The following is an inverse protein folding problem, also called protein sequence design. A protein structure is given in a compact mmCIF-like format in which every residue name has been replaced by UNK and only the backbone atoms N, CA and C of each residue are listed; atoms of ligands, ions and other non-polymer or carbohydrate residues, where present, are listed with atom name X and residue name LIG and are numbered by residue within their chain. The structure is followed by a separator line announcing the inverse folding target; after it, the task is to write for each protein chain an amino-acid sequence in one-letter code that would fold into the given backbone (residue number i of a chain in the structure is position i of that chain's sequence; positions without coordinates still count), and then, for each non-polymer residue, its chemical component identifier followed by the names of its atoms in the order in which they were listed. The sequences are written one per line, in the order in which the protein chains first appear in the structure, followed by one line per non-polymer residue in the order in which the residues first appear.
data_IF_423392410224
#
_entry.id   IF_423392410224
#
_cell.length_a   1.000
_cell.length_b   1.000
_cell.length_c   1.000
_cell.angle_alpha   90.00
_cell.angle_beta   90.00
_cell.angle_gamma   90.00
#
_symmetry.space_group_name_H-M   'P 1'
#
loop_
_entity.id
_entity.type
_entity.pdbx_description
1 polymer ?
#
# COMPACT_ATOMS: atom_id res chain seq x y z
N UNK A 1 39.61 2.73 4.45
CA UNK A 1 38.81 3.03 3.97
C UNK A 1 37.27 3.49 4.50
N UNK A 2 36.61 4.56 4.44
CA UNK A 2 35.08 4.90 4.62
C UNK A 2 34.74 3.79 4.32
N UNK A 3 33.74 3.26 6.02
CA UNK A 3 32.69 2.40 5.73
C UNK A 3 31.77 3.15 6.56
N UNK A 4 30.44 3.30 6.11
CA UNK A 4 29.72 4.38 5.94
C UNK A 4 28.83 3.06 7.44
N UNK A 5 28.71 4.56 8.49
CA UNK A 5 27.90 4.15 9.52
C UNK A 5 26.28 3.67 9.18
N UNK A 6 25.60 2.68 9.00
CA UNK A 6 24.47 2.11 8.75
C UNK A 6 23.71 2.09 10.07
N UNK A 7 23.64 2.20 11.11
CA UNK A 7 23.21 1.96 12.12
C UNK A 7 22.44 2.83 12.94
N UNK A 8 22.35 4.24 12.19
CA UNK A 8 21.12 5.58 12.76
C UNK A 8 21.00 6.41 11.29
N UNK A 9 20.86 5.02 9.92
CA UNK A 9 19.87 5.65 8.81
C UNK A 9 18.50 4.69 9.31
N UNK A 10 17.59 5.99 10.09
CA UNK A 10 16.03 5.80 10.33
C UNK A 10 15.81 6.94 9.38
N UNK A 11 14.53 6.67 8.65
CA UNK A 11 14.05 7.87 7.99
C UNK A 11 14.08 9.04 8.84
N UNK A 12 13.58 9.44 10.01
CA UNK A 12 12.74 10.32 10.82
C UNK A 12 11.38 10.47 10.76
N UNK A 13 10.92 9.40 9.49
CA UNK A 13 9.34 10.28 9.55
C UNK A 13 8.92 8.88 10.53
N UNK A 14 7.72 9.48 11.29
CA UNK A 14 6.95 8.46 11.87
C UNK A 14 5.32 8.51 11.45
N UNK A 15 4.89 7.76 11.32
CA UNK A 15 3.22 7.71 11.23
C UNK A 15 2.87 8.39 12.03
N UNK A 16 1.37 9.48 11.68
CA UNK A 16 0.48 9.99 12.67
C UNK A 16 -0.47 9.23 13.17
N UNK A 17 0.01 9.63 14.40
CA UNK A 17 -1.07 8.93 15.91
C UNK A 17 -2.23 8.95 14.97
N UNK A 18 -3.24 9.45 14.37
CA UNK A 18 -4.52 9.14 14.77
C UNK A 18 -5.10 8.70 12.87
N UNK A 19 -5.23 7.52 13.44
CA UNK A 19 -6.31 7.07 12.45
C UNK A 19 -7.37 6.45 13.21
N UNK A 20 -8.69 6.51 12.86
CA UNK A 20 -9.89 6.41 13.31
C UNK A 20 -10.49 5.53 12.74
N UNK A 21 -10.18 5.24 11.81
CA UNK A 21 -10.26 4.16 10.69
C UNK A 21 -9.07 2.24 11.50
N UNK A 22 -9.34 2.12 12.11
CA UNK A 22 -9.45 0.84 12.17
C UNK A 22 -9.09 -0.19 11.36
N UNK A 23 -8.08 -0.22 10.55
CA UNK A 23 -8.12 -1.87 9.93
C UNK A 23 -6.96 -2.86 10.20
N UNK A 24 -8.01 -4.17 11.14
CA UNK A 24 -6.92 -4.77 11.92
C UNK A 24 -5.57 -4.86 11.75
N UNK A 25 -5.00 -6.30 12.54
CA UNK A 25 -3.84 -6.17 13.18
C UNK A 25 -2.88 -6.95 11.93
N UNK A 26 -3.42 -7.41 10.77
CA UNK A 26 -3.33 -8.20 9.95
C UNK A 26 -3.19 -7.43 8.40
N UNK A 27 -3.17 -6.48 8.40
CA UNK A 27 -3.40 -5.74 6.67
C UNK A 27 -2.39 -5.83 5.76
N UNK A 28 -2.80 -5.97 4.40
CA UNK A 28 -1.60 -5.80 3.88
C UNK A 28 -2.08 -4.54 2.58
N UNK A 29 -1.67 -3.55 2.52
CA UNK A 29 -2.02 -2.31 1.72
C UNK A 29 -1.64 -2.64 0.30
N UNK A 30 -2.39 -2.66 -0.64
CA UNK A 30 -2.55 -2.56 -2.02
C UNK A 30 -2.49 -1.14 -2.41
N UNK A 31 -1.31 -0.67 -3.12
CA UNK A 31 -0.93 0.61 -3.83
C UNK A 31 -1.07 0.97 -5.05
N UNK A 32 -1.91 0.04 -5.56
CA UNK A 32 -2.17 0.35 -6.89
C UNK A 32 -2.00 0.90 -7.94
N UNK A 33 -2.13 2.94 -7.46
CA UNK A 33 -1.77 3.90 -8.12
C UNK A 33 -0.40 4.06 -8.87
N UNK A 34 -0.15 4.68 -9.94
CA UNK A 34 1.03 5.09 -10.40
C UNK A 34 0.54 6.08 -11.49
N UNK A 35 1.67 7.39 -11.58
CA UNK A 35 1.66 8.24 -12.31
C UNK A 35 1.70 8.15 -13.79
N UNK A 36 2.13 7.17 -14.13
CA UNK A 36 2.14 6.62 -15.94
C UNK A 36 1.53 5.51 -16.21
N UNK A 37 0.85 5.55 -17.36
CA UNK A 37 -0.09 3.94 -17.34
C UNK A 37 0.42 3.15 -18.34
N UNK A 38 2.26 3.27 -18.61
CA UNK A 38 3.10 2.43 -18.91
C UNK A 38 3.69 1.28 -17.55
N UNK A 39 3.61 2.06 -16.56
CA UNK A 39 3.91 1.62 -15.18
C UNK A 39 2.85 0.67 -14.55
N UNK A 40 1.32 0.66 -14.92
CA UNK A 40 0.50 0.13 -14.11
C UNK A 40 0.45 -1.44 -14.41
N UNK A 41 0.42 -2.47 -13.26
CA UNK A 41 0.37 -3.30 -13.28
C UNK A 41 -1.19 -3.89 -12.94
N UNK A 42 -1.23 -4.96 -14.04
CA UNK A 42 -2.37 -5.24 -14.40
C UNK A 42 -3.70 -5.53 -13.50
N UNK A 43 -4.90 -5.29 -13.48
CA UNK A 43 -6.05 -5.50 -12.40
C UNK A 43 -6.15 -7.30 -12.15
N UNK A 44 -6.29 -7.64 -12.63
CA UNK A 44 -5.58 -9.01 -12.49
C UNK A 44 -4.93 -9.84 -11.29
N UNK A 45 -3.38 -8.94 -11.45
CA UNK A 45 -2.62 -9.50 -10.88
C UNK A 45 -3.10 -9.22 -9.58
N UNK A 46 -3.26 -7.80 -9.41
CA UNK A 46 -3.75 -7.03 -8.13
C UNK A 46 -4.92 -8.16 -7.05
N UNK A 47 -5.89 -8.01 -7.60
CA UNK A 47 -6.95 -9.32 -7.74
C UNK A 47 -6.05 -10.97 -7.27
N UNK A 48 -5.46 -11.40 -7.83
CA UNK A 48 -4.59 -12.49 -7.57
C UNK A 48 -3.21 -12.37 -5.92
N UNK A 49 -3.11 -11.35 -6.14
CA UNK A 49 -2.40 -10.78 -4.81
C UNK A 49 -3.39 -10.50 -3.59
N UNK A 50 -4.30 -9.89 -4.17
CA UNK A 50 -5.54 -9.65 -2.57
C UNK A 50 -5.83 -11.45 -2.50
N UNK A 51 -6.09 -12.39 -3.23
CA UNK A 51 -6.32 -13.88 -3.19
C UNK A 51 -5.59 -14.26 -2.16
N UNK A 52 -4.44 -14.35 -2.50
CA UNK A 52 -2.79 -14.53 -1.78
C UNK A 52 -2.78 -13.80 -0.51
N UNK A 53 -2.91 -13.32 -0.25
CA UNK A 53 -3.20 -12.52 0.97
C UNK A 53 -4.26 -12.81 1.92
N UNK A 54 -5.90 -13.30 1.53
CA UNK A 54 -6.80 -14.20 2.38
C UNK A 54 -5.73 -15.04 2.54
N UNK A 55 -5.45 -15.99 1.92
CA UNK A 55 -5.15 -17.48 1.97
C UNK A 55 -4.30 -17.48 3.33
N UNK A 56 -3.46 -16.33 3.27
CA UNK A 56 -2.12 -16.50 4.53
C UNK A 56 -3.26 -15.78 5.46
N UNK A 57 -4.07 -15.37 5.53
CA UNK A 57 -4.61 -14.71 7.07
C UNK A 57 -4.47 -13.23 6.90
N UNK A 58 -4.65 -12.75 5.51
CA UNK A 58 -4.36 -11.15 5.99
C UNK A 58 -5.40 -10.16 5.41
N UNK A 59 -5.55 -9.32 5.91
CA UNK A 59 -6.95 -8.60 5.15
C UNK A 59 -6.19 -7.42 4.07
N UNK A 60 -6.62 -7.97 2.59
CA UNK A 60 -5.91 -7.05 1.53
C UNK A 60 -6.82 -5.58 1.83
N UNK A 61 -6.32 -3.96 1.83
CA UNK A 61 -6.67 -3.12 2.05
C UNK A 61 -6.11 -2.32 0.45
N UNK A 62 -7.62 -1.35 0.10
CA UNK A 62 -7.06 -0.89 -1.00
C UNK A 62 -7.68 0.80 -0.86
N UNK A 63 -7.40 1.76 -1.69
CA UNK A 63 -7.78 2.79 -2.11
C UNK A 63 -7.59 3.70 -3.18
N UNK A 64 -8.06 4.96 -3.43
CA UNK A 64 -8.17 5.44 -4.95
C UNK A 64 -7.82 6.86 -4.42
N UNK A 65 -7.65 8.03 -5.45
CA UNK A 65 -7.02 9.28 -5.24
C UNK A 65 -8.11 9.97 -6.64
N UNK A 66 -8.34 9.46 -7.43
CA UNK A 66 -9.45 9.67 -8.69
C UNK A 66 -9.86 8.36 -9.28
N UNK A 67 -10.39 8.62 -10.42
CA UNK A 67 -11.93 7.59 -10.98
C UNK A 67 -11.29 6.71 -11.55
N UNK A 68 -10.15 7.26 -11.98
CA UNK A 68 -9.14 5.35 -12.61
C UNK A 68 -8.91 4.77 -11.97
N UNK A 69 -8.11 4.98 -10.43
CA UNK A 69 -7.69 4.09 -9.83
C UNK A 69 -9.54 3.73 -8.58
N UNK A 70 -9.98 4.73 -8.32
CA UNK A 70 -11.60 3.96 -8.10
C UNK A 70 -11.90 2.65 -8.41
N UNK A 71 -11.97 2.81 -10.04
CA UNK A 71 -12.16 1.16 -10.67
C UNK A 71 -11.26 0.31 -10.55
N UNK A 72 -10.79 0.70 -10.54
CA UNK A 72 -9.10 -0.75 -9.94
C UNK A 72 -9.32 -1.17 -8.43
N UNK A 73 -9.42 -0.19 -7.34
CA UNK A 73 -9.60 -0.56 -6.03
C UNK A 73 -11.22 -1.62 -5.98
N UNK A 74 -12.33 -0.80 -6.76
CA UNK A 74 -13.79 -1.44 -6.77
C UNK A 74 -13.56 -2.62 -7.50
N UNK A 75 -12.67 -3.19 -8.40
CA UNK A 75 -12.55 -4.51 -9.02
C UNK A 75 -12.06 -5.56 -8.34
N UNK A 76 -10.96 -5.24 -7.11
CA UNK A 76 -10.24 -5.73 -6.64
C UNK A 76 -11.41 -5.86 -5.33
N UNK A 77 -11.86 -5.24 -4.86
CA UNK A 77 -13.21 -5.65 -3.55
C UNK A 77 -14.15 -6.18 -4.19
N UNK A 78 -14.62 -6.09 -5.08
CA UNK A 78 -15.99 -6.83 -5.67
C UNK A 78 -14.75 -8.73 -6.06
N UNK A 79 -13.95 -8.38 -6.24
CA UNK A 79 -13.37 -9.91 -6.60
C UNK A 79 -13.34 -10.62 -5.71
N UNK A 80 -12.51 -9.64 -4.49
CA UNK A 80 -12.30 -10.27 -3.13
C UNK A 80 -12.90 -9.30 -2.60
N UNK A 81 -14.02 -9.94 -1.66
CA UNK A 81 -15.24 -9.55 -0.72
C UNK A 81 -14.27 -9.28 1.13
N UNK A 82 -13.31 -10.03 1.26
CA UNK A 82 -12.37 -9.51 2.25
C UNK A 82 -11.91 -8.34 2.21
N UNK A 83 -11.58 -7.69 0.94
CA UNK A 83 -10.73 -6.50 1.06
C UNK A 83 -11.56 -5.50 1.74
N UNK A 84 -10.66 -4.79 2.30
CA UNK A 84 -11.46 -3.32 3.16
C UNK A 84 -10.96 -2.21 1.32
N UNK A 85 -11.93 -1.50 0.55
CA UNK A 85 -12.58 -0.59 0.35
C UNK A 85 -11.84 0.90 1.02
N UNK A 86 -10.95 1.58 1.16
CA UNK A 86 -10.79 2.73 2.20
C UNK A 86 -11.63 3.87 0.80
N UNK A 87 -11.94 4.80 1.21
CA UNK A 87 -12.76 5.80 0.05
C UNK A 87 -11.92 6.78 0.55
N UNK A 88 -11.39 7.38 -0.80
CA UNK A 88 -10.52 8.48 -0.89
C UNK A 88 -10.87 9.53 0.47
N UNK A 89 -9.88 9.78 0.89
CA UNK A 89 -9.85 9.83 2.30
C UNK A 89 -8.11 11.11 2.47
N UNK A 90 -8.35 12.10 3.32
CA UNK A 90 -7.04 13.10 3.46
C UNK A 90 -5.66 12.15 3.71
N UNK A 91 -4.52 12.81 3.14
CA UNK A 91 -3.26 11.94 3.16
C UNK A 91 -3.28 11.51 4.62
N UNK A 92 -2.63 12.66 5.27
CA UNK A 92 -2.46 12.04 6.83
C UNK A 92 -3.36 10.55 7.12
N UNK A 93 -4.62 10.30 6.98
CA UNK A 93 -5.20 9.31 7.07
C UNK A 93 -4.53 7.98 6.75
N UNK A 94 -4.46 8.21 5.34
CA UNK A 94 -3.90 6.88 4.31
C UNK A 94 -2.67 6.43 5.16
N UNK A 95 -1.98 7.75 5.23
CA UNK A 95 -0.27 7.66 6.02
C UNK A 95 -0.52 6.93 7.01
N UNK A 96 -1.39 7.04 7.83
CA UNK A 96 -1.73 6.52 9.26
C UNK A 96 -2.09 5.34 9.19
N UNK A 97 -2.93 4.81 8.13
CA UNK A 97 -3.28 3.54 7.64
C UNK A 97 -2.03 2.67 7.54
N UNK A 98 -1.17 3.14 6.06
CA UNK A 98 0.29 2.05 6.11
C UNK A 98 0.95 2.20 7.03
N UNK A 99 0.96 3.20 8.14
CA UNK A 99 2.16 3.02 9.07
C UNK A 99 1.59 1.92 9.90
N UNK A 100 0.13 1.33 10.04
CA UNK A 100 0.32 0.49 10.70
C UNK A 100 -0.24 -0.80 10.16
N UNK A 101 -0.02 -0.61 8.72
CA UNK A 101 0.15 -2.11 8.20
C UNK A 101 1.14 -3.11 8.10
N UNK A 102 0.78 -4.55 7.92
CA UNK A 102 1.76 -5.02 8.78
C UNK A 102 2.77 -5.50 7.00
N UNK A 103 2.14 -5.27 6.14
CA UNK A 103 2.37 -5.25 4.25
C UNK A 103 2.28 -4.08 3.78
N UNK A 104 3.08 -3.67 2.69
CA UNK A 104 2.55 -3.22 1.68
C UNK A 104 3.09 -3.40 0.79
N UNK A 105 2.11 -2.87 -0.43
CA UNK A 105 2.75 -3.87 -2.02
C UNK A 105 1.80 -2.61 -2.79
N UNK A 106 2.94 -2.10 -3.26
CA UNK A 106 2.79 -1.12 -4.35
C UNK A 106 3.19 -1.09 -5.33
N UNK A 107 2.87 -0.22 -6.64
CA UNK A 107 3.53 0.18 -7.98
C UNK A 107 4.54 1.21 -7.53
N UNK A 108 5.84 1.48 -8.57
CA UNK A 108 6.25 2.71 -7.91
C UNK A 108 5.50 3.95 -7.93
N UNK A 109 5.14 4.47 -6.52
CA UNK A 109 4.46 5.62 -6.20
C UNK A 109 4.89 6.04 -4.67
N UNK A 110 4.58 7.37 -4.52
CA UNK A 110 4.93 8.11 -3.34
C UNK A 110 4.29 7.70 -1.89
N UNK A 111 3.17 6.94 -2.06
CA UNK A 111 2.66 5.85 -0.92
C UNK A 111 3.04 4.66 -0.39
N UNK A 112 4.53 3.75 -1.52
CA UNK A 112 4.99 3.27 -1.53
C UNK A 112 6.66 3.60 -0.90
N UNK A 113 7.27 4.36 -1.55
CA UNK A 113 7.79 5.24 -0.86
C UNK A 113 7.86 5.55 0.57
N UNK A 114 6.72 6.56 1.05
CA UNK A 114 6.38 6.75 2.02
C UNK A 114 6.02 5.45 3.23
N UNK A 115 5.92 4.34 2.45
CA UNK A 115 5.60 2.88 3.55
C UNK A 115 6.99 2.83 3.88
N UNK A 116 8.05 2.75 2.69
CA UNK A 116 9.48 2.13 3.29
C UNK A 116 9.88 3.24 4.55
N UNK A 117 9.60 4.52 4.56
CA UNK A 117 10.11 5.55 5.12
C UNK A 117 9.43 5.51 6.05
N UNK A 118 8.63 4.72 6.86
CA UNK A 118 7.84 4.15 8.41
C UNK A 118 8.34 2.96 8.36
N UNK A 119 9.38 2.52 7.90
CA UNK A 119 10.06 1.21 8.14
C UNK A 119 8.92 0.02 7.83
N UNK A 120 8.00 -0.01 7.08
CA UNK A 120 7.03 -0.65 6.87
C UNK A 120 7.44 -2.05 5.86
N UNK A 121 7.31 -3.33 6.44
CA UNK A 121 7.85 -4.45 5.30
C UNK A 121 7.24 -3.97 3.78
N UNK A 122 8.04 -3.39 3.07
CA UNK A 122 7.31 -3.15 1.71
C UNK A 122 7.40 -3.62 0.33
N UNK A 123 6.66 -4.54 -0.51
CA UNK A 123 7.29 -4.58 -1.47
C UNK A 123 6.56 -3.64 -2.93
N UNK A 124 7.81 -3.32 -3.46
CA UNK A 124 7.47 -2.83 -5.00
C UNK A 124 7.51 -3.00 -6.23
N UNK A 125 6.93 -3.12 -7.19
CA UNK A 125 6.90 -3.73 -8.13
C UNK A 125 7.28 -2.61 -9.15
N UNK A 126 7.83 -2.92 -9.99
CA UNK A 126 8.87 -1.73 -11.01
C UNK A 126 8.74 -2.48 -12.40
N UNK A 127 7.68 -2.13 -13.48
CA UNK A 127 7.68 -2.88 -14.68
C UNK A 127 8.20 -2.26 -15.89
N UNK A 128 8.46 -0.88 -15.97
CA UNK A 128 9.30 0.03 -16.78
C UNK A 128 10.04 0.82 -15.95
N UNK A 129 11.52 0.89 -15.97
CA UNK A 129 12.12 2.30 -15.56
C UNK A 129 12.68 3.10 -16.56
#
# INVERSE_FOLDING_TARGET
GYEPDFSGLESGIVPPADASTFVGEKTAFLLHGTSREDKKWPVGDWIETARLLVERGMTPVTTWSNDREKVVAEAIAEAIPQTVLVPKSPLAEIAAIIGRSALVIGADTGLAHLASAFGRPTVAVFLAT
#
